data_IF_366161969115
#
_entry.id   IF_366161969115
#
_cell.length_a   1.000
_cell.length_b   1.000
_cell.length_c   1.000
_cell.angle_alpha   90.00
_cell.angle_beta   90.00
_cell.angle_gamma   90.00
#
_symmetry.space_group_name_H-M   'P 1'
#
loop_
_entity.id
_entity.type
_entity.pdbx_description
1 polymer ?
#
# COMPACT_ATOMS: atom_id res chain seq x y z
N UNK A 1 9.09 2.13 28.58
CA UNK A 1 9.53 2.70 27.24
C UNK A 1 9.81 1.24 26.70
N UNK A 2 8.84 0.76 25.58
CA UNK A 2 9.07 -0.20 24.44
C UNK A 2 9.10 0.29 23.22
N UNK A 3 10.21 -0.46 22.51
CA UNK A 3 10.54 -0.19 21.12
C UNK A 3 10.47 -1.82 20.24
N UNK A 4 9.52 -1.76 19.02
CA UNK A 4 9.45 -2.52 18.19
C UNK A 4 10.23 -2.29 17.09
N UNK A 5 10.81 -3.32 16.22
CA UNK A 5 11.19 -3.20 14.78
C UNK A 5 10.97 -4.27 14.09
N UNK A 6 9.96 -4.21 12.89
CA UNK A 6 10.02 -5.48 12.05
C UNK A 6 9.73 -5.15 11.23
N UNK A 7 10.74 -6.21 10.44
CA UNK A 7 10.84 -6.08 8.73
C UNK A 7 10.98 -7.79 7.95
N UNK A 8 9.92 -7.53 7.32
CA UNK A 8 8.88 -8.47 5.95
C UNK A 8 9.44 -8.41 5.07
N UNK A 9 10.34 -9.72 4.19
CA UNK A 9 10.08 -9.41 3.15
C UNK A 9 9.02 -10.47 2.41
N UNK A 10 8.09 -10.07 1.61
CA UNK A 10 7.07 -10.43 0.81
C UNK A 10 7.41 -10.73 -0.43
N UNK A 11 7.26 -11.96 -0.80
CA UNK A 11 7.43 -12.73 -2.28
C UNK A 11 5.74 -12.80 -2.70
N UNK A 12 6.05 -12.49 -4.09
CA UNK A 12 5.02 -12.91 -5.34
C UNK A 12 4.81 -14.22 -5.37
N UNK A 13 3.64 -14.82 -4.60
CA UNK A 13 3.15 -16.27 -5.04
C UNK A 13 2.24 -16.74 -5.81
N UNK A 14 1.74 -16.38 -6.13
CA UNK A 14 0.77 -16.53 -6.87
C UNK A 14 0.82 -15.26 -8.34
N UNK A 15 1.33 -15.56 -9.74
CA UNK A 15 0.38 -14.93 -10.79
C UNK A 15 0.03 -15.93 -11.71
N UNK A 16 -0.75 -15.24 -12.58
CA UNK A 16 -1.74 -15.94 -13.46
C UNK A 16 -0.81 -16.25 -14.67
N UNK A 17 -0.54 -17.31 -15.38
CA UNK A 17 0.11 -17.75 -16.46
C UNK A 17 -0.37 -17.32 -17.29
N UNK A 18 0.25 -16.42 -18.08
CA UNK A 18 0.03 -15.39 -19.94
C UNK A 18 0.50 -16.69 -20.47
N UNK A 19 0.33 -16.51 -21.66
CA UNK A 19 0.61 -17.41 -22.82
C UNK A 19 1.91 -16.49 -23.59
N UNK A 20 2.52 -16.99 -23.97
CA UNK A 20 3.40 -16.58 -24.87
C UNK A 20 2.79 -15.96 -26.21
N UNK A 21 3.66 -15.23 -27.21
CA UNK A 21 3.25 -14.22 -28.12
C UNK A 21 2.75 -15.84 -29.49
N UNK A 22 3.35 -16.69 -29.87
CA UNK A 22 3.17 -17.99 -30.81
C UNK A 22 1.48 -17.84 -30.17
N UNK A 23 1.66 -18.84 -28.69
CA UNK A 23 0.64 -19.65 -28.17
C UNK A 23 -0.65 -18.92 -28.64
N UNK A 24 -0.67 -17.74 -27.97
CA UNK A 24 -1.95 -16.22 -28.56
C UNK A 24 -2.12 -16.22 -29.17
N UNK A 25 -1.31 -16.02 -30.49
CA UNK A 25 -1.26 -16.22 -32.05
C UNK A 25 -2.62 -17.05 -32.37
N UNK A 26 -1.67 -18.85 -32.22
CA UNK A 26 -2.52 -19.65 -32.44
C UNK A 26 -3.81 -19.90 -32.05
N UNK A 27 -4.35 -19.65 -30.54
CA UNK A 27 -5.58 -19.24 -30.22
C UNK A 27 -6.70 -18.16 -30.51
N UNK A 28 -5.72 -17.23 -31.31
CA UNK A 28 -6.83 -15.83 -31.65
C UNK A 28 -6.68 -16.68 -33.21
N UNK A 29 -6.23 -17.45 -33.83
CA UNK A 29 -6.72 -17.74 -35.41
C UNK A 29 -7.80 -19.29 -35.13
N UNK A 30 -7.62 -20.13 -34.20
CA UNK A 30 -8.78 -20.89 -33.96
C UNK A 30 -9.91 -20.45 -33.03
N UNK A 31 -9.75 -18.99 -32.61
CA UNK A 31 -11.40 -18.65 -32.04
C UNK A 31 -11.67 -17.78 -33.04
N UNK A 32 -11.08 -17.23 -33.86
CA UNK A 32 -11.86 -16.78 -35.33
C UNK A 32 -12.23 -18.39 -36.22
N UNK A 33 -11.47 -19.09 -36.18
CA UNK A 33 -11.97 -20.09 -37.12
C UNK A 33 -13.13 -20.81 -36.94
N UNK A 34 -13.60 -21.04 -35.96
CA UNK A 34 -14.71 -21.50 -34.82
C UNK A 34 -15.64 -20.43 -35.31
N UNK A 35 -15.54 -19.27 -35.67
CA UNK A 35 -16.76 -18.19 -36.10
C UNK A 35 -16.85 -18.27 -37.74
N UNK A 36 -16.01 -19.53 -38.65
CA UNK A 36 -15.83 -18.66 -39.93
C UNK A 36 -15.14 -17.71 -40.25
N UNK A 37 -14.50 -17.12 -39.46
CA UNK A 37 -13.69 -15.71 -39.91
C UNK A 37 -12.53 -16.07 -40.74
N UNK A 38 -12.05 -15.58 -41.18
CA UNK A 38 -10.56 -15.43 -41.66
C UNK A 38 -9.47 -14.80 -40.86
N UNK A 39 -8.19 -16.32 -40.78
CA UNK A 39 -7.26 -15.91 -39.32
C UNK A 39 -6.77 -14.09 -39.61
N UNK A 40 -6.65 -14.21 -38.11
CA UNK A 40 -5.64 -13.07 -36.86
C UNK A 40 -4.60 -12.73 -38.01
N UNK A 41 -4.03 -14.02 -37.86
CA UNK A 41 -2.76 -14.02 -38.33
C UNK A 41 -2.44 -14.95 -39.29
N UNK A 42 -1.66 -14.87 -40.48
CA UNK A 42 -1.75 -15.40 -41.72
C UNK A 42 -0.23 -16.74 -41.53
N UNK A 43 -0.13 -17.35 -42.35
CA UNK A 43 0.70 -18.60 -42.19
C UNK A 43 2.45 -18.40 -42.45
N UNK A 44 2.59 -16.88 -43.13
CA UNK A 44 4.31 -16.16 -42.76
C UNK A 44 4.28 -15.01 -41.24
N UNK A 45 3.10 -14.61 -41.04
CA UNK A 45 3.46 -14.28 -39.91
C UNK A 45 3.83 -15.00 -38.44
N UNK A 46 2.26 -16.32 -38.57
CA UNK A 46 2.91 -17.07 -37.85
C UNK A 46 4.04 -18.08 -37.59
N UNK A 47 5.10 -17.88 -38.90
CA UNK A 47 6.49 -18.04 -38.87
C UNK A 47 7.14 -17.43 -38.51
N UNK A 48 7.24 -15.82 -38.75
CA UNK A 48 7.41 -14.72 -37.61
C UNK A 48 7.70 -14.69 -36.29
N UNK A 49 6.91 -15.05 -36.03
CA UNK A 49 6.28 -15.11 -34.59
C UNK A 49 6.85 -16.33 -33.83
N UNK A 50 6.67 -17.62 -34.27
CA UNK A 50 7.44 -18.88 -33.86
C UNK A 50 8.55 -18.69 -34.11
N UNK A 51 9.06 -18.41 -34.52
CA UNK A 51 11.10 -18.35 -34.47
C UNK A 51 11.58 -17.07 -34.28
N UNK A 52 10.48 -15.79 -33.82
CA UNK A 52 10.95 -14.84 -33.37
C UNK A 52 11.81 -14.16 -34.58
N UNK A 53 11.41 -13.65 -35.65
CA UNK A 53 12.55 -13.00 -36.32
C UNK A 53 12.11 -11.71 -36.05
N UNK A 54 11.05 -11.31 -35.57
CA UNK A 54 10.98 -9.73 -35.47
C UNK A 54 10.59 -9.36 -34.40
N UNK A 55 11.21 -8.99 -33.88
CA UNK A 55 10.90 -9.03 -32.18
C UNK A 55 10.34 -7.20 -32.40
N UNK A 56 10.50 -6.47 -33.29
CA UNK A 56 10.22 -4.81 -33.14
C UNK A 56 8.73 -5.25 -33.17
N UNK A 57 7.81 -5.77 -34.16
CA UNK A 57 6.94 -5.97 -34.89
C UNK A 57 5.64 -7.03 -33.92
N UNK A 58 6.68 -7.86 -33.68
CA UNK A 58 6.34 -8.87 -33.14
C UNK A 58 6.32 -9.52 -31.77
N UNK A 59 6.55 -8.55 -30.49
CA UNK A 59 6.95 -8.73 -29.48
C UNK A 59 6.98 -9.90 -28.49
N UNK A 60 7.68 -10.62 -27.88
CA UNK A 60 7.44 -12.17 -27.66
C UNK A 60 7.71 -11.41 -25.70
N UNK A 61 6.82 -10.36 -25.22
CA UNK A 61 7.36 -9.91 -24.07
C UNK A 61 6.70 -10.50 -22.65
N UNK A 62 7.19 -11.29 -21.49
CA UNK A 62 6.34 -11.08 -20.54
C UNK A 62 6.24 -10.20 -19.41
N UNK A 63 5.11 -9.43 -20.15
CA UNK A 63 5.03 -7.74 -18.99
C UNK A 63 5.07 -8.09 -17.56
N UNK A 64 5.02 -9.20 -16.70
CA UNK A 64 4.97 -9.85 -15.26
C UNK A 64 6.30 -9.91 -15.25
N UNK A 65 6.94 -10.44 -15.77
CA UNK A 65 8.52 -10.43 -15.38
C UNK A 65 9.12 -8.72 -15.21
N UNK A 66 8.71 -7.98 -16.49
CA UNK A 66 9.53 -6.38 -16.87
C UNK A 66 9.15 -5.88 -15.81
N UNK A 67 7.56 -5.83 -15.32
CA UNK A 67 7.08 -4.76 -14.49
C UNK A 67 7.14 -5.54 -12.69
N UNK A 68 7.20 -6.56 -12.76
CA UNK A 68 6.70 -6.87 -11.15
C UNK A 68 8.44 -7.12 -10.64
N UNK A 69 8.42 -6.89 -9.46
CA UNK A 69 9.50 -7.21 -8.29
C UNK A 69 8.79 -8.78 -7.92
N UNK A 70 9.55 -9.59 -8.07
CA UNK A 70 9.40 -11.06 -7.33
C UNK A 70 9.27 -11.27 -5.74
N UNK A 71 9.73 -9.63 -5.28
CA UNK A 71 10.04 -9.85 -3.37
C UNK A 71 10.03 -7.94 -3.18
N UNK A 72 9.56 -7.94 -2.54
CA UNK A 72 9.11 -6.64 -1.66
C UNK A 72 9.51 -6.39 -0.26
N UNK A 73 10.06 -5.64 0.17
CA UNK A 73 10.13 -5.18 1.71
C UNK A 73 8.76 -4.26 2.47
N UNK A 74 8.40 -4.96 3.40
CA UNK A 74 7.52 -4.06 4.69
C UNK A 74 8.60 -3.66 5.70
N UNK A 75 8.61 -2.17 6.58
CA UNK A 75 9.70 -2.13 7.57
C UNK A 75 8.19 -2.08 8.26
N UNK A 76 8.24 -1.97 9.71
CA UNK A 76 7.08 -1.80 10.72
C UNK A 76 8.22 -1.14 11.65
N UNK A 77 7.50 0.24 12.65
CA UNK A 77 8.46 1.22 13.59
C UNK A 77 7.32 1.08 14.66
N UNK A 78 7.77 0.84 15.88
CA UNK A 78 7.08 1.01 16.95
C UNK A 78 7.21 1.37 17.77
N UNK A 79 7.30 2.34 18.86
CA UNK A 79 7.34 2.99 20.17
C UNK A 79 6.52 3.14 21.15
N UNK A 80 6.37 3.06 22.18
CA UNK A 80 5.80 3.21 23.45
C UNK A 80 6.71 3.39 24.73
N UNK A 81 5.85 4.79 25.38
CA UNK A 81 5.94 5.17 26.90
C UNK A 81 4.85 4.91 27.75
N UNK A 82 5.03 4.45 28.74
CA UNK A 82 4.04 4.96 29.76
C UNK A 82 4.78 5.45 31.21
N UNK A 83 3.74 5.90 31.87
CA UNK A 83 4.46 6.13 32.96
C UNK A 83 3.22 7.04 33.84
N UNK A 84 3.31 7.68 34.78
CA UNK A 84 2.27 8.32 35.88
C UNK A 84 2.51 7.90 37.38
N UNK A 85 1.74 8.36 37.99
CA UNK A 85 1.53 8.74 39.37
C UNK A 85 0.07 8.28 39.97
N UNK A 86 -0.17 8.54 40.70
CA UNK A 86 -1.49 8.16 41.76
C UNK A 86 -2.80 9.42 41.32
N UNK A 87 -2.12 10.34 40.90
CA UNK A 87 -3.09 11.34 40.17
C UNK A 87 -3.06 11.63 38.48
N UNK A 88 -1.65 11.25 37.36
CA UNK A 88 -2.29 11.09 36.02
C UNK A 88 -1.14 9.73 36.17
N UNK A 89 -2.06 9.18 35.25
CA UNK A 89 -1.48 7.81 34.00
C UNK A 89 -1.32 8.49 32.71
N UNK A 90 -0.39 8.17 31.74
CA UNK A 90 -0.39 8.56 30.81
C UNK A 90 0.33 7.08 29.68
N UNK A 91 0.21 7.30 28.46
CA UNK A 91 0.53 6.13 27.53
C UNK A 91 0.57 6.59 26.32
N UNK A 92 1.81 6.90 25.53
CA UNK A 92 1.84 7.35 24.62
C UNK A 92 2.59 6.25 23.52
N UNK A 93 2.35 6.21 22.43
CA UNK A 93 2.50 5.41 21.13
C UNK A 93 2.67 5.86 19.89
N UNK A 94 3.75 5.65 19.25
CA UNK A 94 4.26 6.26 18.03
C UNK A 94 4.67 4.88 16.84
N UNK A 95 3.52 4.86 15.80
CA UNK A 95 4.06 3.65 15.23
C UNK A 95 4.28 4.19 13.21
N UNK A 96 4.75 3.50 12.56
CA UNK A 96 5.32 3.42 11.31
C UNK A 96 5.41 2.52 10.55
N UNK A 97 4.80 2.44 9.17
CA UNK A 97 4.86 1.23 8.78
C UNK A 97 5.38 1.62 6.91
N UNK A 98 6.32 1.12 6.57
CA UNK A 98 6.75 1.56 5.27
C UNK A 98 6.57 0.08 4.64
N UNK A 99 6.08 0.62 3.46
CA UNK A 99 6.12 -0.57 2.58
C UNK A 99 6.22 -0.19 1.21
N UNK A 100 6.77 -0.90 0.67
CA UNK A 100 7.10 -0.83 -1.10
C UNK A 100 6.44 -1.78 -2.11
N UNK A 101 6.12 -0.92 -3.01
CA UNK A 101 5.28 -2.03 -4.04
C UNK A 101 5.74 -2.93 -4.99
N UNK A 102 5.21 -3.59 -5.03
CA UNK A 102 5.71 -4.88 -6.00
C UNK A 102 6.04 -4.69 -7.48
N UNK A 103 6.52 -3.57 -8.13
CA UNK A 103 6.77 -2.81 -9.08
C UNK A 103 8.11 -2.31 -9.24
N UNK A 104 8.30 -2.76 -10.64
CA UNK A 104 10.27 -2.37 -11.08
C UNK A 104 9.81 -0.77 -11.25
N UNK A 105 10.31 -0.19 -10.92
CA UNK A 105 10.99 1.12 -10.95
C UNK A 105 11.91 1.39 -12.28
N UNK A 106 11.02 1.72 -13.18
CA UNK A 106 12.21 2.52 -14.29
C UNK A 106 13.22 3.66 -13.98
N UNK A 107 14.58 3.75 -14.07
CA UNK A 107 15.79 4.67 -13.68
C UNK A 107 15.64 5.41 -15.04
N UNK A 108 15.44 5.56 -15.94
CA UNK A 108 15.28 5.60 -16.92
C UNK A 108 14.14 6.82 -17.03
N UNK A 109 13.31 6.61 -16.69
CA UNK A 109 11.54 7.25 -16.84
C UNK A 109 12.46 8.62 -16.35
N UNK A 110 11.74 9.53 -16.85
CA UNK A 110 11.45 10.72 -16.35
C UNK A 110 10.56 11.09 -15.53
N UNK A 111 9.67 10.57 -14.90
CA UNK A 111 9.03 10.18 -14.36
C UNK A 111 9.27 9.12 -12.99
N UNK A 112 9.36 9.14 -11.98
CA UNK A 112 9.51 8.53 -10.91
C UNK A 112 8.43 7.46 -10.72
N UNK A 113 8.03 6.45 -11.23
CA UNK A 113 7.03 5.39 -10.90
C UNK A 113 7.02 4.25 -9.41
N UNK A 114 8.00 5.15 -8.52
CA UNK A 114 8.10 4.29 -7.51
C UNK A 114 6.95 4.80 -6.48
N UNK A 115 6.09 3.37 -6.29
CA UNK A 115 5.22 3.61 -5.29
C UNK A 115 5.32 2.92 -3.87
N UNK A 116 5.41 3.46 -3.18
CA UNK A 116 5.60 3.15 -1.94
C UNK A 116 4.17 3.42 -1.00
N UNK A 117 3.95 3.00 -0.18
CA UNK A 117 3.17 3.08 1.28
C UNK A 117 3.37 3.29 2.32
N UNK A 118 3.21 4.67 3.11
CA UNK A 118 3.98 4.88 4.29
C UNK A 118 2.64 5.40 5.12
N UNK A 119 2.32 4.57 6.35
CA UNK A 119 1.62 5.14 7.10
C UNK A 119 2.03 5.30 8.86
N UNK A 120 1.97 6.52 9.11
CA UNK A 120 2.01 6.91 10.69
C UNK A 120 1.06 6.65 11.41
N UNK A 121 0.92 6.05 12.42
CA UNK A 121 0.13 6.71 13.42
C UNK A 121 0.71 6.76 15.27
N UNK A 122 0.10 7.99 15.52
CA UNK A 122 0.31 8.07 17.02
C UNK A 122 -1.07 7.74 18.12
N UNK A 123 -0.75 7.32 18.68
CA UNK A 123 -1.83 7.01 20.22
C UNK A 123 -1.64 7.65 21.61
N UNK A 124 -2.59 8.33 22.07
CA UNK A 124 -2.24 8.85 23.82
C UNK A 124 -3.38 8.78 24.17
N UNK A 125 -2.61 7.93 25.45
CA UNK A 125 -3.98 8.01 26.55
C UNK A 125 -3.67 8.75 27.60
N UNK A 126 -4.74 8.92 28.50
CA UNK A 126 -4.24 9.86 29.26
C UNK A 126 -5.45 9.91 30.44
N UNK A 127 -5.10 9.01 31.86
CA UNK A 127 -5.63 9.25 32.80
C UNK A 127 -5.84 10.25 34.25
N UNK A 128 -6.33 10.85 34.41
CA UNK A 128 -5.92 12.10 35.57
C UNK A 128 -7.49 12.02 36.81
N UNK A 129 -7.00 11.97 37.65
CA UNK A 129 -7.83 12.24 39.07
C UNK A 129 -7.57 13.34 39.56
N UNK A 130 -9.13 14.26 38.94
CA UNK A 130 -9.06 15.77 39.42
C UNK A 130 -9.15 15.79 41.10
N UNK A 131 -10.07 14.82 41.46
CA UNK A 131 -10.71 14.55 42.75
C UNK A 131 -10.36 13.41 43.34
N UNK A 132 -11.14 12.95 44.62
CA UNK A 132 -11.33 11.82 44.85
C UNK A 132 -12.44 11.34 44.35
N UNK A 133 -13.47 12.08 43.97
CA UNK A 133 -14.89 11.31 43.11
C UNK A 133 -14.84 11.72 41.81
N UNK A 134 -13.75 12.65 41.40
CA UNK A 134 -13.69 13.18 39.91
C UNK A 134 -12.60 12.66 39.04
N UNK A 135 -12.29 11.61 38.12
CA UNK A 135 -11.79 11.18 37.18
C UNK A 135 -11.73 12.28 35.40
N UNK A 136 -11.16 12.43 34.86
CA UNK A 136 -11.09 12.75 33.69
C UNK A 136 -9.82 11.69 32.87
N UNK A 137 -10.74 11.53 31.92
CA UNK A 137 -10.30 10.60 30.30
C UNK A 137 -9.84 11.16 29.34
N UNK A 138 -8.92 11.11 28.79
CA UNK A 138 -8.33 11.57 27.79
C UNK A 138 -8.06 10.33 26.82
N UNK A 139 -8.21 10.17 25.03
CA UNK A 139 -7.80 9.19 24.64
C UNK A 139 -8.05 10.14 22.88
N UNK A 140 -6.51 9.72 22.18
CA UNK A 140 -6.48 10.46 20.84
C UNK A 140 -5.96 9.14 20.28
N UNK A 141 -6.47 9.14 19.13
CA UNK A 141 -5.76 8.30 18.10
C UNK A 141 -5.74 8.72 16.38
N UNK A 142 -4.70 9.19 15.70
CA UNK A 142 -4.23 9.58 14.48
C UNK A 142 -3.82 8.86 13.39
N UNK A 143 -4.19 8.14 12.53
CA UNK A 143 -3.75 7.52 11.41
C UNK A 143 -3.46 8.09 10.25
N UNK A 144 -2.27 8.27 9.72
CA UNK A 144 -1.65 9.20 8.63
C UNK A 144 -0.94 8.15 7.50
N UNK A 145 -1.89 7.96 6.77
CA UNK A 145 -1.65 7.06 5.61
C UNK A 145 -0.93 8.45 4.12
N UNK A 146 -0.27 8.25 4.08
CA UNK A 146 0.88 8.95 2.96
C UNK A 146 1.32 7.97 1.73
N UNK A 147 0.45 8.32 0.62
CA UNK A 147 0.29 7.10 -0.31
C UNK A 147 1.70 8.03 -1.23
N UNK A 148 2.34 7.63 -2.01
CA UNK A 148 3.37 8.23 -2.65
C UNK A 148 3.11 7.27 -4.03
N UNK A 149 1.39 7.82 -4.52
CA UNK A 149 1.30 7.40 -5.39
C UNK A 149 1.26 8.38 -6.38
N UNK A 150 2.21 8.47 -7.63
CA UNK A 150 2.10 9.34 -9.25
C UNK A 150 1.19 10.51 -8.70
N UNK A 151 2.25 11.64 -8.89
CA UNK A 151 1.44 13.17 -9.24
C UNK A 151 0.60 13.91 -8.43
N UNK A 152 1.14 14.55 -7.08
CA UNK A 152 0.39 15.77 -6.52
C UNK A 152 -1.11 15.56 -6.64
N UNK A 153 -1.30 15.06 -5.66
CA UNK A 153 -1.98 16.00 -4.78
C UNK A 153 -1.53 15.03 -2.96
N UNK A 154 -0.68 15.36 -2.25
CA UNK A 154 -1.06 15.51 -1.07
C UNK A 154 -2.43 15.69 -0.18
N UNK A 155 -3.17 14.33 -0.15
CA UNK A 155 -3.99 14.21 0.42
C UNK A 155 -3.75 13.84 1.39
N UNK A 156 -3.85 14.37 2.45
CA UNK A 156 -3.64 14.00 4.20
C UNK A 156 -4.66 13.95 4.61
N UNK A 157 -4.91 12.61 4.18
CA UNK A 157 -6.31 12.73 4.72
C UNK A 157 -6.24 12.17 6.50
N UNK A 158 -6.32 13.59 7.14
CA UNK A 158 -6.43 14.10 8.62
C UNK A 158 -7.86 13.09 8.77
N UNK A 159 -7.88 12.02 8.65
CA UNK A 159 -8.99 11.09 9.71
C UNK A 159 -8.99 11.60 11.16
N UNK A 160 -9.76 13.08 10.52
CA UNK A 160 -9.72 13.50 12.37
C UNK A 160 -10.35 12.64 13.40
N UNK A 161 -9.62 11.72 13.94
CA UNK A 161 -10.66 10.92 15.46
C UNK A 161 -10.28 11.94 16.02
N UNK A 162 -11.23 13.32 16.17
CA UNK A 162 -12.15 13.83 17.06
C UNK A 162 -11.05 14.38 18.29
N UNK A 163 -10.05 13.66 18.87
CA UNK A 163 -9.91 13.99 20.03
C UNK A 163 -8.92 15.82 20.46
N UNK A 164 -8.15 15.59 19.02
CA UNK A 164 -8.01 17.19 18.96
C UNK A 164 -8.48 17.68 18.42
N UNK A 165 -9.38 17.87 17.76
CA UNK A 165 -10.91 18.33 16.91
C UNK A 165 -11.88 18.97 18.47
N UNK A 166 -11.75 18.14 19.20
CA UNK A 166 -12.90 18.02 20.35
C UNK A 166 -12.66 19.22 21.06
N UNK A 167 -11.42 20.14 21.40
CA UNK A 167 -11.02 21.06 22.14
C UNK A 167 -11.55 22.07 21.46
N UNK A 168 -12.03 21.93 20.40
CA UNK A 168 -12.76 23.27 19.81
C UNK A 168 -14.05 23.45 19.29
N UNK A 169 -14.76 21.99 19.05
CA UNK A 169 -16.03 21.90 18.77
C UNK A 169 -17.24 21.26 20.05
N UNK A 170 -17.97 21.74 19.87
CA UNK A 170 -19.05 21.02 21.24
C UNK A 170 -18.86 19.77 21.01
N UNK A 171 -18.96 18.94 20.11
CA UNK A 171 -18.49 17.56 20.35
C UNK A 171 -17.41 16.80 20.69
N UNK A 172 -16.95 17.65 21.94
CA UNK A 172 -15.35 17.48 22.89
C UNK A 172 -16.33 16.21 23.81
N UNK A 173 -17.67 17.04 24.41
CA UNK A 173 -18.09 16.36 25.24
C UNK A 173 -18.69 14.96 25.47
N UNK A 174 -18.56 14.08 24.51
CA UNK A 174 -18.66 12.87 23.96
C UNK A 174 -17.44 12.13 24.23
N UNK A 175 -16.31 12.96 24.51
CA UNK A 175 -14.67 11.94 24.47
C UNK A 175 -14.38 11.99 25.79
N UNK A 176 -14.90 13.16 26.75
CA UNK A 176 -14.27 13.60 27.91
C UNK A 176 -15.51 13.13 28.67
N UNK A 177 -15.13 12.04 29.30
CA UNK A 177 -15.94 11.64 30.25
C UNK A 177 -15.88 11.51 32.16
N UNK A 178 -16.48 12.62 32.19
CA UNK A 178 -16.14 12.56 33.77
C UNK A 178 -17.41 11.98 34.84
N UNK A 179 -16.83 11.26 35.65
CA UNK A 179 -16.62 10.33 36.73
C UNK A 179 -16.74 10.58 38.16
#
# INVERSE_FOLDING_TARGET
ITGRFNTTLSVLNRLPKYLGAYEYAQLANEARAVRNETPLYDDTEMGIIRDGLDPDLYPNVNWQDEILNKTFWRHTYYVSGRGGSDVARYFLSLGGKNESAAYKVDKNSIYSSNVSYNTYNYRINLDVNLTKSTKLFGFGRIPFPVESARRSQYRIYMGSTVAAYSIVHPTILNVLRLR
#
